data_IF_314641562862
#
_entry.id   IF_314641562862
#
_cell.length_a   1.000
_cell.length_b   1.000
_cell.length_c   1.000
_cell.angle_alpha   90.00
_cell.angle_beta   90.00
_cell.angle_gamma   90.00
#
_symmetry.space_group_name_H-M   'P 1'
#
loop_
_entity.id
_entity.type
_entity.pdbx_description
1 polymer ?
#
# COMPACT_ATOMS: atom_id res chain seq x y z
N UNK A 1 -25.42 -44.97 -21.48
CA UNK A 1 -25.01 -43.61 -22.29
C UNK A 1 -24.72 -42.53 -20.90
N UNK A 2 -23.27 -41.58 -21.16
CA UNK A 2 -22.76 -40.68 -21.59
C UNK A 2 -22.75 -40.24 -20.59
N UNK A 3 -21.96 -38.91 -19.30
CA UNK A 3 -20.73 -38.05 -20.30
C UNK A 3 -19.68 -38.50 -18.38
N UNK A 4 -19.25 -38.97 -17.92
CA UNK A 4 -18.78 -38.40 -16.96
C UNK A 4 -17.06 -38.26 -17.47
N UNK A 5 -16.93 -38.12 -18.52
CA UNK A 5 -15.63 -37.59 -18.64
C UNK A 5 -15.34 -36.58 -19.71
N UNK A 6 -14.98 -35.39 -19.67
CA UNK A 6 -14.72 -34.29 -20.41
C UNK A 6 -13.80 -33.57 -19.31
N UNK A 7 -13.10 -33.57 -18.54
CA UNK A 7 -11.78 -33.43 -18.92
C UNK A 7 -11.99 -31.59 -19.03
N UNK A 8 -11.92 -31.37 -18.28
CA UNK A 8 -11.37 -29.86 -17.55
C UNK A 8 -9.82 -29.62 -17.99
N UNK A 9 -9.65 -29.25 -19.63
CA UNK A 9 -8.48 -29.27 -19.47
C UNK A 9 -7.09 -28.48 -18.77
N UNK A 10 -6.48 -29.31 -18.33
CA UNK A 10 -5.13 -28.08 -17.60
C UNK A 10 -4.59 -26.92 -18.69
N UNK A 11 -4.73 -27.10 -19.91
CA UNK A 11 -4.08 -26.41 -20.97
C UNK A 11 -4.99 -25.08 -20.94
N UNK A 12 -6.41 -24.90 -20.35
CA UNK A 12 -7.06 -23.60 -20.74
C UNK A 12 -6.43 -22.91 -19.44
N UNK A 13 -6.48 -23.58 -18.02
CA UNK A 13 -5.94 -22.60 -16.64
C UNK A 13 -4.75 -21.99 -17.04
N UNK A 14 -3.97 -22.95 -17.79
CA UNK A 14 -2.79 -21.93 -18.21
C UNK A 14 -2.55 -20.88 -19.16
N UNK A 15 -3.64 -21.10 -20.13
CA UNK A 15 -3.68 -20.29 -21.17
C UNK A 15 -4.31 -18.65 -20.88
N UNK A 16 -4.84 -19.03 -19.66
CA UNK A 16 -5.70 -18.29 -19.09
C UNK A 16 -4.45 -16.95 -17.98
N UNK A 17 -3.33 -18.28 -17.65
CA UNK A 17 -2.29 -17.71 -16.76
C UNK A 17 -1.55 -16.95 -17.77
N UNK A 18 -1.69 -17.27 -18.63
CA UNK A 18 -0.80 -16.80 -19.67
C UNK A 18 -0.98 -15.41 -20.26
N UNK A 19 -1.99 -15.28 -20.55
CA UNK A 19 -3.17 -13.89 -21.07
C UNK A 19 -2.91 -13.02 -19.99
N UNK A 20 -2.91 -13.49 -18.47
CA UNK A 20 -3.26 -12.81 -17.27
C UNK A 20 -1.82 -11.87 -17.46
N UNK A 21 -0.53 -12.97 -17.32
CA UNK A 21 1.02 -12.34 -17.48
C UNK A 21 1.13 -11.40 -18.73
N UNK A 22 0.81 -12.29 -20.03
CA UNK A 22 0.96 -10.61 -20.91
C UNK A 22 0.14 -9.42 -20.95
N UNK A 23 -1.16 -9.63 -20.20
CA UNK A 23 -1.93 -8.68 -20.15
C UNK A 23 -1.52 -7.47 -18.96
N UNK A 24 -0.41 -8.13 -17.92
CA UNK A 24 -0.11 -7.50 -17.31
C UNK A 24 1.66 -6.76 -17.61
N UNK A 25 2.32 -7.90 -18.67
CA UNK A 25 3.51 -7.28 -19.05
C UNK A 25 3.10 -6.13 -20.22
N UNK A 26 1.93 -6.10 -20.83
CA UNK A 26 1.25 -5.45 -21.88
C UNK A 26 1.20 -3.64 -21.21
N UNK A 27 0.14 -4.02 -19.61
CA UNK A 27 0.20 -2.85 -19.22
C UNK A 27 1.06 -2.19 -18.48
N UNK A 28 2.38 -2.98 -17.90
CA UNK A 28 3.48 -2.76 -17.65
C UNK A 28 4.49 -1.76 -18.18
N UNK A 29 4.34 -2.16 -19.43
CA UNK A 29 5.11 -1.75 -20.21
C UNK A 29 4.21 -0.49 -21.06
N UNK A 30 3.13 -0.20 -21.22
CA UNK A 30 2.68 0.84 -21.53
C UNK A 30 2.37 1.97 -20.44
N UNK A 31 2.23 1.42 -19.10
CA UNK A 31 2.58 2.55 -18.17
C UNK A 31 4.13 3.19 -18.24
N UNK A 32 5.14 2.36 -18.45
CA UNK A 32 6.77 2.84 -18.29
C UNK A 32 6.52 3.80 -19.80
N UNK A 33 6.20 3.46 -20.93
CA UNK A 33 6.76 4.40 -21.93
C UNK A 33 5.70 5.46 -21.97
N UNK A 34 4.50 5.70 -21.11
CA UNK A 34 3.82 6.51 -20.77
C UNK A 34 4.89 7.71 -19.61
N UNK A 35 5.22 6.96 -18.68
CA UNK A 35 5.92 7.74 -17.45
C UNK A 35 7.50 8.26 -17.88
N UNK A 36 8.04 7.74 -19.19
CA UNK A 36 9.19 8.06 -20.21
C UNK A 36 9.01 9.13 -21.09
N UNK A 37 8.00 9.22 -21.49
CA UNK A 37 7.82 10.17 -22.27
C UNK A 37 6.79 11.80 -21.31
N UNK A 38 6.60 10.98 -20.27
CA UNK A 38 6.32 12.52 -18.67
C UNK A 38 7.59 12.96 -18.32
N UNK A 39 8.74 12.56 -18.07
CA UNK A 39 9.95 12.99 -17.69
C UNK A 39 10.71 14.00 -18.34
N UNK A 40 10.90 15.22 -18.31
CA UNK A 40 11.33 16.17 -19.11
C UNK A 40 13.20 15.84 -18.64
N UNK A 41 13.75 15.90 -19.75
CA UNK A 41 15.11 15.49 -19.79
C UNK A 41 16.14 16.25 -19.43
N UNK A 42 15.54 17.23 -18.59
CA UNK A 42 16.67 18.36 -17.85
C UNK A 42 16.14 18.81 -16.84
N UNK A 43 16.86 18.88 -15.48
CA UNK A 43 16.32 19.96 -14.48
C UNK A 43 16.83 20.73 -14.25
N UNK A 44 15.18 21.34 -14.20
CA UNK A 44 15.30 22.96 -14.06
C UNK A 44 16.24 23.84 -13.12
N UNK A 45 16.97 24.68 -13.54
CA UNK A 45 17.85 25.21 -13.11
C UNK A 45 17.40 26.54 -12.26
N UNK A 46 17.39 26.46 -10.66
CA UNK A 46 16.66 27.55 -9.76
C UNK A 46 15.43 26.85 -8.86
N UNK A 47 15.77 26.88 -7.46
CA UNK A 47 14.56 26.58 -6.69
C UNK A 47 14.61 25.19 -6.39
N UNK A 48 14.84 24.74 -4.95
CA UNK A 48 14.81 23.72 -3.93
C UNK A 48 13.54 23.04 -4.04
N UNK A 49 13.08 22.28 -5.40
CA UNK A 49 11.95 21.89 -5.50
C UNK A 49 11.81 20.13 -5.34
N UNK A 50 11.02 19.46 -4.78
CA UNK A 50 10.99 18.39 -4.63
C UNK A 50 11.09 17.50 -6.00
N UNK A 51 12.04 16.39 -5.39
CA UNK A 51 12.22 15.29 -6.61
C UNK A 51 10.68 14.65 -7.45
N UNK A 52 10.80 14.45 -8.39
CA UNK A 52 9.68 14.19 -9.46
C UNK A 52 9.04 12.66 -8.70
N UNK A 53 9.94 11.80 -8.20
CA UNK A 53 9.57 11.14 -7.32
C UNK A 53 8.93 10.86 -6.04
N UNK A 54 9.14 12.22 -5.59
CA UNK A 54 8.11 12.43 -3.97
C UNK A 54 7.24 13.32 -4.14
N UNK A 55 7.08 14.33 -5.37
CA UNK A 55 5.61 14.60 -5.55
C UNK A 55 4.81 13.63 -5.46
N UNK A 56 4.99 12.42 -6.35
CA UNK A 56 4.34 10.85 -6.72
C UNK A 56 3.58 10.32 -5.11
N UNK A 57 5.14 10.37 -4.41
CA UNK A 57 4.57 9.64 -3.07
C UNK A 57 3.30 10.76 -2.47
N UNK A 58 3.71 12.25 -2.73
CA UNK A 58 3.07 12.97 -1.77
C UNK A 58 1.29 13.11 -2.24
N UNK A 59 1.02 12.79 -3.68
CA UNK A 59 -0.12 12.61 -4.14
C UNK A 59 -0.81 11.73 -4.18
N UNK A 60 -0.20 10.34 -3.86
CA UNK A 60 -0.38 8.96 -3.23
C UNK A 60 -0.93 9.08 -1.50
N UNK A 61 -0.33 9.61 -0.97
CA UNK A 61 -0.56 9.81 0.35
C UNK A 61 -1.81 11.08 0.74
N UNK A 62 -1.64 12.18 -0.27
CA UNK A 62 -2.89 12.87 -0.14
C UNK A 62 -4.39 12.01 -0.25
N UNK A 63 -4.14 11.31 -1.26
CA UNK A 63 -5.54 10.26 -1.68
C UNK A 63 -5.76 9.25 -0.83
N UNK A 64 -5.15 8.38 -0.53
CA UNK A 64 -4.88 7.79 0.50
C UNK A 64 -4.69 7.58 2.41
N UNK A 65 -4.15 8.60 2.43
CA UNK A 65 -3.74 8.85 3.78
C UNK A 65 -1.97 8.02 4.06
N UNK A 66 -2.05 6.63 3.15
CA UNK A 66 -0.69 5.89 3.78
C UNK A 66 0.17 5.36 2.11
N UNK A 67 1.11 4.78 2.37
CA UNK A 67 1.43 4.13 1.28
C UNK A 67 2.36 3.01 1.25
N UNK A 68 2.07 1.99 1.17
CA UNK A 68 3.60 0.88 1.17
C UNK A 68 4.30 1.13 -0.04
N UNK A 69 5.66 0.73 0.48
CA UNK A 69 6.74 0.75 -0.59
C UNK A 69 6.65 0.25 -1.86
N UNK A 70 6.05 -1.59 -1.49
CA UNK A 70 6.08 -2.00 -2.82
C UNK A 70 4.82 -1.95 -3.50
N UNK A 71 4.13 -0.88 -3.53
CA UNK A 71 2.95 -0.76 -4.22
C UNK A 71 3.26 0.59 -5.07
N UNK A 72 4.49 1.28 -5.30
CA UNK A 72 5.34 1.89 -5.64
C UNK A 72 6.11 1.20 -7.18
N UNK A 73 5.99 1.74 -8.07
CA UNK A 73 7.07 1.25 -9.14
C UNK A 73 9.05 0.97 -8.23
N UNK A 74 9.35 -0.19 -9.03
CA UNK A 74 10.85 -0.14 -8.47
C UNK A 74 11.75 0.83 -8.24
N UNK A 75 11.76 1.69 -9.59
CA UNK A 75 12.88 2.52 -9.31
C UNK A 75 12.47 3.76 -8.35
N UNK A 76 10.97 3.61 -8.39
CA UNK A 76 10.64 4.83 -7.25
C UNK A 76 10.90 4.78 -5.40
N UNK A 77 10.21 3.05 -5.21
CA UNK A 77 10.78 2.10 -4.13
C UNK A 77 12.26 2.33 -4.28
N UNK A 78 13.20 1.70 -4.58
CA UNK A 78 14.27 1.93 -4.32
C UNK A 78 15.39 3.45 -4.28
N UNK A 79 14.43 4.63 -4.39
CA UNK A 79 14.98 6.14 -4.37
C UNK A 79 14.16 6.38 -3.05
N UNK A 80 13.47 5.97 -2.55
CA UNK A 80 12.50 5.85 -1.22
C UNK A 80 13.91 6.25 -0.30
N UNK A 81 14.28 7.60 0.51
CA UNK A 81 14.84 8.06 1.71
C UNK A 81 13.74 8.25 2.90
N UNK A 82 14.45 7.12 3.73
CA UNK A 82 13.37 7.55 5.21
C UNK A 82 13.32 8.82 5.75
N UNK A 83 14.86 9.43 5.54
CA UNK A 83 15.17 10.76 6.25
C UNK A 83 14.39 12.10 5.71
N UNK A 84 14.35 11.77 4.08
CA UNK A 84 13.71 12.98 3.38
C UNK A 84 12.06 12.83 3.72
N UNK A 85 11.49 12.26 3.70
CA UNK A 85 10.40 11.61 3.82
C UNK A 85 9.46 12.03 5.41
N UNK A 86 10.43 11.95 6.84
CA UNK A 86 10.98 12.45 7.75
C UNK A 86 10.86 13.99 8.02
N UNK A 87 11.80 14.24 7.03
CA UNK A 87 12.04 16.04 7.39
C UNK A 87 10.49 16.38 6.25
N UNK A 88 9.67 15.94 5.95
CA UNK A 88 8.27 16.71 5.33
C UNK A 88 7.61 16.20 6.24
N UNK A 89 7.45 15.58 7.19
CA UNK A 89 6.51 15.46 8.17
C UNK A 89 6.16 14.37 8.63
N UNK A 90 6.16 13.19 7.65
CA UNK A 90 5.38 12.20 6.91
C UNK A 90 6.23 10.97 8.52
N UNK A 91 5.52 9.93 8.94
CA UNK A 91 5.75 8.62 9.52
C UNK A 91 6.15 7.44 8.46
N UNK A 92 7.52 7.13 8.83
CA UNK A 92 7.93 6.11 8.09
C UNK A 92 8.46 5.05 8.65
N UNK A 93 7.73 3.97 8.84
CA UNK A 93 7.40 2.58 9.49
C UNK A 93 8.57 1.74 9.04
N UNK A 94 8.94 1.20 9.32
CA UNK A 94 10.48 -0.25 8.80
C UNK A 94 8.98 -1.19 9.07
N UNK A 95 8.89 -2.55 7.86
CA UNK A 95 7.46 -3.45 7.93
C UNK A 95 8.75 -4.71 7.25
N UNK A 96 8.28 -5.63 7.36
CA UNK A 96 8.54 -6.88 6.72
C UNK A 96 8.43 -7.17 5.17
N UNK A 97 7.94 -5.84 4.65
CA UNK A 97 8.03 -6.02 2.97
C UNK A 97 8.47 -5.20 2.74
N UNK A 98 9.04 -3.73 3.35
CA UNK A 98 9.37 -2.47 2.68
C UNK A 98 9.05 -1.44 3.71
N UNK A 99 8.45 -0.46 3.78
CA UNK A 99 7.99 1.06 4.11
C UNK A 99 7.31 0.99 4.27
N UNK A 100 6.53 1.46 5.02
CA UNK A 100 5.09 2.06 5.19
C UNK A 100 5.06 3.86 5.61
N UNK A 101 4.70 4.30 4.53
CA UNK A 101 4.73 5.60 4.70
C UNK A 101 3.15 6.07 4.80
N UNK A 102 3.14 6.77 6.24
CA UNK A 102 1.86 7.34 6.36
C UNK A 102 2.17 8.79 6.89
N UNK A 103 0.78 9.42 6.51
CA UNK A 103 0.21 11.21 7.49
C UNK A 103 -0.09 10.83 8.67
N UNK A 104 0.62 11.84 9.66
CA UNK A 104 0.20 11.41 11.31
C UNK A 104 -1.33 11.61 11.15
N UNK A 105 -1.77 12.75 10.56
CA UNK A 105 -3.13 12.55 10.82
C UNK A 105 -4.48 11.24 10.25
N UNK A 106 -3.79 10.40 9.51
CA UNK A 106 -4.15 9.29 9.04
C UNK A 106 -4.07 8.18 10.09
N UNK A 107 -3.04 8.11 10.59
CA UNK A 107 -2.65 7.33 12.09
C UNK A 107 -3.34 7.46 13.14
N UNK A 108 -3.39 8.62 14.10
CA UNK A 108 -4.09 9.23 14.17
C UNK A 108 -5.49 9.12 14.46
N UNK A 109 -5.87 9.50 13.31
CA UNK A 109 -7.49 9.14 13.16
C UNK A 109 -7.98 7.48 12.96
N UNK A 110 -7.17 6.67 12.63
CA UNK A 110 -6.86 5.44 12.99
C UNK A 110 -7.16 5.26 14.47
N UNK A 111 -5.90 5.77 15.47
CA UNK A 111 -6.11 5.49 16.92
C UNK A 111 -7.25 5.50 17.52
N UNK A 112 -7.86 6.74 17.14
CA UNK A 112 -9.15 6.94 17.35
C UNK A 112 -10.33 6.33 17.17
N UNK A 113 -10.41 5.31 16.03
CA UNK A 113 -11.15 4.52 15.41
C UNK A 113 -11.26 3.22 16.27
N UNK A 114 -9.91 2.63 16.04
CA UNK A 114 -9.98 1.69 17.45
C UNK A 114 -10.10 2.14 18.98
N UNK A 115 -10.09 2.57 18.92
CA UNK A 115 -10.25 3.01 20.54
C UNK A 115 -11.96 3.00 20.71
N UNK A 116 -13.28 2.91 19.64
CA UNK A 116 -14.17 3.21 18.88
C UNK A 116 -14.28 1.56 19.07
N UNK A 117 -13.63 0.68 18.68
CA UNK A 117 -14.16 -0.82 18.15
C UNK A 117 -13.74 -1.66 19.69
N UNK A 118 -13.52 -1.16 20.85
CA UNK A 118 -13.82 -2.15 21.91
C UNK A 118 -14.48 -3.17 22.39
N UNK A 119 -14.18 -4.65 22.32
CA UNK A 119 -15.21 -5.55 22.17
C UNK A 119 -15.80 -6.13 20.78
N UNK A 120 -14.69 -5.73 20.03
CA UNK A 120 -14.94 -5.94 18.56
C UNK A 120 -13.57 -6.98 18.03
N UNK A 121 -13.72 -8.35 18.90
CA UNK A 121 -12.54 -9.05 18.31
C UNK A 121 -12.22 -9.33 17.09
N UNK A 122 -13.54 -8.98 16.27
CA UNK A 122 -13.60 -9.52 14.46
C UNK A 122 -13.05 -8.79 14.02
N UNK A 123 -11.75 -9.13 13.10
CA UNK A 123 -11.25 -8.99 12.24
C UNK A 123 -11.91 -8.01 10.91
N UNK A 124 -12.84 -8.64 10.19
CA UNK A 124 -13.70 -8.32 8.99
C UNK A 124 -14.62 -7.51 9.47
N UNK A 125 -14.98 -7.73 11.27
CA UNK A 125 -16.14 -6.29 11.46
C UNK A 125 -15.71 -5.41 11.53
N UNK A 126 -14.02 -5.25 12.03
CA UNK A 126 -13.34 -3.86 12.57
C UNK A 126 -12.97 -3.30 11.12
N UNK A 127 -12.60 -4.09 10.26
CA UNK A 127 -12.53 -3.55 9.21
C UNK A 127 -13.55 -2.59 9.03
N UNK A 128 -14.34 -3.69 8.57
CA UNK A 128 -15.96 -3.13 7.96
C UNK A 128 -16.05 -1.45 9.19
N UNK A 129 -16.12 -1.38 9.88
CA UNK A 129 -16.15 -0.54 10.80
C UNK A 129 -15.08 1.43 10.66
N UNK A 130 -13.92 0.55 9.79
CA UNK A 130 -13.01 1.56 9.28
C UNK A 130 -13.41 2.21 8.55
N UNK A 131 -13.99 2.18 7.59
CA UNK A 131 -14.64 2.87 5.94
C UNK A 131 -13.58 2.76 5.78
N UNK A 132 -12.95 4.16 5.09
CA UNK A 132 -11.96 4.62 4.59
C UNK A 132 -10.51 3.86 4.89
N UNK A 133 -10.15 3.64 6.29
CA UNK A 133 -8.79 3.69 7.27
C UNK A 133 -8.50 1.86 7.01
N UNK A 134 -10.07 1.05 6.41
CA UNK A 134 -9.22 -0.23 5.90
C UNK A 134 -8.62 -0.86 5.71
N UNK A 135 -7.52 0.09 4.74
CA UNK A 135 -6.94 0.00 3.86
C UNK A 135 -5.27 0.19 4.87
N UNK A 136 -5.48 1.00 5.43
CA UNK A 136 -4.50 1.26 6.62
C UNK A 136 -4.40 0.41 7.90
N UNK A 137 -5.70 0.05 8.32
CA UNK A 137 -5.84 -0.72 9.09
C UNK A 137 -4.98 -2.72 9.02
N UNK A 138 -5.48 -2.99 7.55
CA UNK A 138 -4.99 -4.08 7.09
C UNK A 138 -3.73 -4.13 7.13
N UNK A 139 -2.88 -3.15 6.18
CA UNK A 139 -1.64 -3.12 5.88
C UNK A 139 -0.81 -2.91 7.14
N UNK A 140 -1.18 -2.45 8.22
CA UNK A 140 -0.60 -2.62 9.71
C UNK A 140 -0.80 -3.82 10.47
N UNK A 141 -1.89 -4.59 10.04
CA UNK A 141 -2.26 -5.77 10.96
C UNK A 141 -1.01 -6.89 9.75
N UNK A 142 -0.94 -6.88 9.01
CA UNK A 142 -0.25 -7.61 7.74
C UNK A 142 1.41 -7.70 8.32
N UNK A 143 1.91 -6.00 8.74
CA UNK A 143 2.82 -6.34 9.32
C UNK A 143 2.82 -6.54 10.38
N UNK A 144 2.32 -6.92 11.40
CA UNK A 144 2.41 -7.10 12.78
C UNK A 144 2.22 -6.41 13.76
N UNK A 145 1.64 -4.98 13.28
CA UNK A 145 2.19 -3.58 13.86
C UNK A 145 0.94 -3.50 14.93
N UNK A 146 0.04 -4.18 14.07
CA UNK A 146 -1.77 -4.36 14.41
C UNK A 146 -2.14 -5.10 15.04
N UNK A 147 -2.80 -5.31 16.49
CA UNK A 147 -3.15 -7.24 16.82
C UNK A 147 -4.21 -6.64 18.36
N UNK A 148 -5.25 -7.68 18.17
CA UNK A 148 -5.85 -7.72 19.41
C UNK A 148 -5.54 -7.87 20.33
N UNK A 149 -5.50 -6.97 21.18
CA UNK A 149 -5.43 -7.74 22.71
C UNK A 149 -6.56 -8.14 23.71
N UNK A 150 -7.69 -7.79 23.39
CA UNK A 150 -8.49 -8.96 24.03
C UNK A 150 -10.06 -7.65 24.39
N UNK A 151 -10.80 -8.23 24.42
CA UNK A 151 -12.05 -7.48 24.63
C UNK A 151 -12.58 -5.86 24.99
N UNK A 152 -11.37 -6.15 26.40
CA UNK A 152 -11.23 -5.08 27.29
C UNK A 152 -10.32 -3.96 26.84
N UNK A 153 -9.41 -3.91 26.25
CA UNK A 153 -8.41 -3.51 25.33
C UNK A 153 -9.02 -2.89 23.78
N UNK A 154 -9.10 -3.66 23.02
CA UNK A 154 -9.43 -4.06 22.11
C UNK A 154 -8.28 -4.03 20.93
N UNK A 155 -8.36 -3.49 20.01
CA UNK A 155 -7.46 -3.31 18.80
C UNK A 155 -5.88 -2.52 19.27
N UNK A 156 -4.78 -3.01 19.19
CA UNK A 156 -3.58 -2.23 19.91
C UNK A 156 -2.73 -2.25 18.32
N UNK A 157 -2.48 -1.04 18.37
CA UNK A 157 -1.53 -0.26 17.64
C UNK A 157 -0.10 -0.49 18.22
N UNK A 158 0.97 -0.71 17.67
CA UNK A 158 2.27 -1.28 18.26
C UNK A 158 3.37 -0.55 17.00
N UNK A 159 3.18 0.49 16.77
CA UNK A 159 4.81 1.48 15.86
C UNK A 159 5.82 1.23 16.67
N UNK A 160 7.09 0.99 16.30
CA UNK A 160 8.43 0.54 17.08
C UNK A 160 8.75 2.53 16.74
N UNK A 161 9.09 3.06 17.43
CA UNK A 161 10.12 4.39 17.39
C UNK A 161 8.99 5.48 16.87
N UNK A 162 7.79 5.68 17.48
CA UNK A 162 6.92 6.90 17.40
C UNK A 162 6.75 7.48 19.02
#
# INVERSE_FOLDING_TARGET
ERLAGQLQSPGRLLDERRLADELARSLAASVAAAVKQALPTQPPAGGGGDPPWLRAVLERLRERGYLLSHELPPEVAGQLDPELLRRRGLLVIPAAGGLLVARREALEELRRSLERLRGVGDEYEAQARLGRLRGLFRALREEGLLYYRGPSTGWVLRVPGV
#
